data_IF_386311232622
#
_entry.id   IF_386311232622
#
_cell.length_a   1.000
_cell.length_b   1.000
_cell.length_c   1.000
_cell.angle_alpha   90.00
_cell.angle_beta   90.00
_cell.angle_gamma   90.00
#
_symmetry.space_group_name_H-M   'P 1'
#
loop_
_entity.id
_entity.type
_entity.pdbx_description
1 polymer ?
#
# COMPACT_ATOMS: atom_id res chain seq x y z
N UNK A 1 -10.22 13.44 -6.93
CA UNK A 1 -8.55 14.30 -7.20
C UNK A 1 -8.45 14.65 -8.71
N UNK A 2 -8.03 16.20 -8.92
CA UNK A 2 -7.94 16.27 -10.00
C UNK A 2 -6.76 17.53 -10.30
N UNK A 3 -5.29 17.81 -11.09
CA UNK A 3 -4.47 18.59 -11.44
C UNK A 3 -5.26 19.76 -11.73
N UNK A 4 -5.27 21.23 -10.78
CA UNK A 4 -5.18 22.62 -11.46
C UNK A 4 -4.12 23.63 -11.40
N UNK A 5 -4.31 24.71 -12.30
CA UNK A 5 -3.39 25.64 -11.79
C UNK A 5 -4.17 26.90 -11.42
N UNK A 6 -3.18 27.40 -10.75
CA UNK A 6 -3.57 28.82 -9.47
C UNK A 6 -2.04 29.35 -9.61
N UNK A 7 -2.31 30.78 -10.18
CA UNK A 7 -1.20 31.48 -9.99
C UNK A 7 -0.25 30.88 -10.82
N UNK A 8 -0.21 30.42 -11.84
CA UNK A 8 0.88 29.97 -12.59
C UNK A 8 1.43 28.82 -12.58
N UNK A 9 1.16 27.98 -11.24
CA UNK A 9 1.57 26.81 -10.67
C UNK A 9 0.65 25.65 -10.60
N UNK A 10 1.16 24.39 -10.64
CA UNK A 10 0.31 23.53 -10.65
C UNK A 10 -0.14 22.67 -9.36
N UNK A 11 -1.12 22.48 -8.96
CA UNK A 11 -1.33 21.89 -7.63
C UNK A 11 -2.07 20.75 -7.71
N UNK A 12 -2.32 19.72 -6.95
CA UNK A 12 -3.24 18.83 -7.10
C UNK A 12 -3.95 18.93 -6.19
N UNK A 13 -5.60 19.03 -6.59
CA UNK A 13 -7.02 19.55 -5.52
C UNK A 13 -7.75 18.24 -4.59
N UNK A 14 -8.04 18.06 -3.75
CA UNK A 14 -8.37 16.88 -3.10
C UNK A 14 -9.58 17.86 -2.02
N UNK A 15 -10.74 17.35 -2.15
CA UNK A 15 -12.10 17.92 -1.15
C UNK A 15 -11.47 19.87 -1.07
N UNK A 16 -11.52 20.18 -2.32
CA UNK A 16 -11.27 22.02 -2.45
C UNK A 16 -9.71 22.26 -1.82
N UNK A 17 -8.99 21.82 -1.04
CA UNK A 17 -7.81 21.95 -0.68
C UNK A 17 -6.92 21.42 -1.89
N UNK A 18 -5.39 22.44 -1.86
CA UNK A 18 -4.82 22.42 -3.10
C UNK A 18 -3.52 22.31 -2.64
N UNK A 19 -2.44 21.29 -3.80
CA UNK A 19 -1.27 20.52 -3.05
C UNK A 19 -0.31 21.06 -3.74
N UNK A 20 0.41 21.89 -3.68
CA UNK A 20 1.83 22.16 -4.45
C UNK A 20 2.14 21.00 -5.73
N UNK A 21 2.20 20.73 -6.81
CA UNK A 21 3.00 19.75 -7.52
C UNK A 21 3.96 20.32 -8.93
N UNK A 22 5.47 19.67 -7.74
CA UNK A 22 6.66 20.18 -8.43
C UNK A 22 7.16 19.92 -9.91
N UNK A 23 7.96 20.62 -10.19
CA UNK A 23 8.54 20.88 -11.54
C UNK A 23 9.25 19.54 -11.46
N UNK A 24 8.77 18.39 -12.51
CA UNK A 24 9.15 17.88 -12.96
C UNK A 24 8.10 16.15 -12.37
N UNK A 25 7.50 16.70 -11.56
CA UNK A 25 5.65 15.71 -11.44
C UNK A 25 5.15 15.83 -13.02
N UNK A 26 4.88 14.83 -12.77
CA UNK A 26 3.87 14.91 -14.65
C UNK A 26 2.53 15.13 -13.84
N UNK A 27 1.63 15.48 -14.65
CA UNK A 27 -0.03 15.68 -14.18
C UNK A 27 -0.65 14.01 -13.45
N UNK A 28 0.05 13.25 -14.81
CA UNK A 28 -0.51 11.70 -14.33
C UNK A 28 0.06 11.31 -13.18
N UNK A 29 1.58 11.54 -12.85
CA UNK A 29 1.92 11.33 -11.22
C UNK A 29 1.84 11.63 -10.25
N UNK A 30 1.27 13.28 -10.33
CA UNK A 30 0.66 13.73 -9.19
C UNK A 30 -1.09 13.22 -9.10
N UNK A 31 -1.94 13.35 -10.17
CA UNK A 31 -2.94 12.17 -10.08
C UNK A 31 -3.02 10.79 -9.41
N UNK A 32 -2.29 9.84 -10.10
CA UNK A 32 -1.44 8.78 -9.14
C UNK A 32 -0.60 8.44 -7.48
N UNK A 33 -0.24 9.66 -7.64
CA UNK A 33 0.16 9.71 -6.06
C UNK A 33 -0.79 10.39 -5.10
N UNK A 34 -1.67 11.09 -5.88
CA UNK A 34 -2.92 11.48 -5.09
C UNK A 34 -3.99 10.39 -4.43
N UNK A 35 -4.36 9.84 -5.56
CA UNK A 35 -5.45 8.80 -5.99
C UNK A 35 -5.14 7.26 -4.95
N UNK A 36 -3.97 6.75 -5.31
CA UNK A 36 -3.26 5.39 -5.12
C UNK A 36 -2.07 5.63 -3.90
N UNK A 37 -1.42 6.58 -4.33
CA UNK A 37 -0.05 6.80 -3.29
C UNK A 37 -0.13 7.11 -1.81
N UNK A 38 -1.24 8.38 -1.53
CA UNK A 38 -1.44 8.55 -0.11
C UNK A 38 -2.16 6.98 0.33
N UNK A 39 -2.95 6.40 -0.28
CA UNK A 39 -3.39 5.24 0.63
C UNK A 39 -2.42 4.75 0.67
N UNK A 40 -1.46 4.29 -0.23
CA UNK A 40 -0.17 2.89 0.45
C UNK A 40 0.48 3.54 1.44
N UNK A 41 0.93 4.77 1.29
CA UNK A 41 1.86 5.57 2.38
C UNK A 41 0.95 5.45 3.43
N UNK A 42 -0.01 6.10 3.74
CA UNK A 42 -0.87 5.45 5.04
C UNK A 42 -0.93 4.32 5.53
N UNK A 43 -1.08 3.13 4.69
CA UNK A 43 -1.56 1.84 4.77
C UNK A 43 -0.09 1.80 5.50
N UNK A 44 0.95 2.15 5.20
CA UNK A 44 2.30 1.66 5.51
C UNK A 44 2.73 2.41 6.49
N UNK A 45 2.79 3.35 6.69
CA UNK A 45 3.15 4.59 8.10
C UNK A 45 2.76 5.02 8.98
N UNK A 46 0.64 5.20 8.85
CA UNK A 46 -0.05 6.04 10.17
C UNK A 46 -0.91 4.24 10.01
N UNK A 47 -1.18 3.55 9.91
CA UNK A 47 -2.33 2.15 9.46
C UNK A 47 -0.92 1.42 10.43
N UNK A 48 -0.43 0.64 9.61
CA UNK A 48 0.82 -0.48 10.06
C UNK A 48 1.89 -0.15 10.96
N UNK A 49 1.74 1.25 10.87
CA UNK A 49 3.17 1.60 11.59
C UNK A 49 4.61 0.87 11.39
N UNK A 50 4.79 0.51 10.49
CA UNK A 50 6.21 -0.25 9.76
C UNK A 50 7.47 -0.19 10.00
N UNK A 51 7.71 -0.79 10.53
CA UNK A 51 8.91 -0.92 11.56
C UNK A 51 9.76 -1.08 10.38
N UNK A 52 11.29 -0.80 10.16
CA UNK A 52 12.07 -1.53 9.72
C UNK A 52 12.73 -3.00 9.99
N UNK A 53 13.19 -3.95 9.11
CA UNK A 53 12.68 -5.30 9.44
C UNK A 53 11.33 -5.79 9.21
N UNK A 54 10.64 -5.43 9.54
CA UNK A 54 9.59 -6.24 8.91
C UNK A 54 9.09 -6.85 7.75
N UNK A 55 8.13 -7.86 7.99
CA UNK A 55 7.68 -8.56 6.26
C UNK A 55 6.47 -8.34 6.40
N UNK A 56 6.40 -7.69 5.21
CA UNK A 56 5.06 -6.98 4.63
C UNK A 56 5.06 -7.98 3.40
N UNK A 57 3.41 -8.62 3.87
CA UNK A 57 2.77 -8.76 2.53
C UNK A 57 1.72 -7.97 1.37
N UNK A 58 2.13 -7.78 -0.02
CA UNK A 58 1.41 -6.57 -0.36
C UNK A 58 0.45 -7.83 -1.35
N UNK A 59 -0.95 -7.76 -1.24
CA UNK A 59 -2.27 -8.70 -2.03
C UNK A 59 -2.46 -7.32 -2.82
N UNK A 60 -2.40 -8.38 -4.17
CA UNK A 60 -2.97 -7.23 -5.27
C UNK A 60 -2.14 -6.35 -5.68
N UNK A 61 -0.48 -6.74 -5.91
CA UNK A 61 0.97 -6.15 -5.64
C UNK A 61 0.96 -5.20 -7.05
N UNK A 62 0.37 -5.67 -7.93
CA UNK A 62 0.65 -5.11 -9.65
C UNK A 62 -0.69 -4.18 -9.89
N UNK A 63 -1.63 -4.06 -9.14
CA UNK A 63 -2.68 -3.27 -8.72
C UNK A 63 -2.51 -1.98 -8.28
N UNK A 64 -3.14 -0.64 -8.39
CA UNK A 64 -3.12 0.80 -8.41
C UNK A 64 -2.37 0.94 -7.06
N UNK A 65 -2.59 0.54 -5.95
CA UNK A 65 -2.20 0.77 -4.94
C UNK A 65 -0.99 -0.11 -4.86
N UNK A 66 -1.34 -1.23 -4.92
CA UNK A 66 -0.31 -2.37 -5.04
C UNK A 66 1.87 -1.85 -5.41
N UNK A 67 1.35 -1.32 -6.72
CA UNK A 67 2.53 -1.33 -7.00
C UNK A 67 3.24 -0.14 -6.41
N UNK A 68 2.90 1.08 -5.68
CA UNK A 68 3.41 1.71 -4.90
C UNK A 68 3.66 1.12 -3.65
N UNK A 69 2.97 0.37 -2.91
CA UNK A 69 3.15 0.28 -1.89
C UNK A 69 3.91 -0.89 -1.83
N UNK A 70 4.88 -1.79 -2.89
CA UNK A 70 5.61 -2.67 -2.87
C UNK A 70 7.00 -1.68 -2.69
N UNK A 71 6.97 -0.31 -3.53
CA UNK A 71 7.99 0.10 -3.55
C UNK A 71 8.15 1.19 -2.37
N UNK A 72 7.10 1.36 -1.65
CA UNK A 72 7.24 2.12 -0.72
C UNK A 72 7.29 1.22 0.33
N UNK A 73 7.21 0.02 0.74
CA UNK A 73 7.51 -0.82 1.74
C UNK A 73 9.18 -1.33 1.65
N UNK A 74 9.72 -0.96 0.71
CA UNK A 74 10.74 -1.74 0.12
C UNK A 74 12.05 -0.08 0.62
N UNK A 75 11.07 1.16 0.21
CA UNK A 75 11.93 2.31 0.35
C UNK A 75 11.59 2.68 2.31
N UNK A 76 10.82 2.08 2.92
CA UNK A 76 10.68 2.28 4.48
C UNK A 76 11.52 1.58 5.39
N UNK A 77 11.84 0.29 4.64
CA UNK A 77 12.93 -0.51 5.19
C UNK A 77 12.19 -1.86 5.70
N UNK A 78 11.42 -1.96 4.76
CA UNK A 78 10.68 -3.69 5.29
C UNK A 78 12.09 -4.63 5.08
N UNK A 79 12.10 -5.68 5.88
CA UNK A 79 13.18 -6.62 5.94
C UNK A 79 12.97 -7.72 4.93
N UNK A 80 11.49 -7.73 4.67
CA UNK A 80 11.21 -8.52 3.55
C UNK A 80 9.65 -7.80 2.86
N UNK A 81 9.45 -7.96 1.62
CA UNK A 81 8.05 -7.60 0.80
C UNK A 81 8.19 -8.98 -0.09
N UNK A 82 6.76 -9.47 0.22
CA UNK A 82 5.77 -10.74 -0.45
C UNK A 82 4.98 -10.14 -1.46
N UNK A 83 4.80 -10.14 -2.72
CA UNK A 83 3.64 -9.68 -3.32
C UNK A 83 2.97 -11.08 -3.96
N UNK A 84 1.72 -10.56 -3.55
CA UNK A 84 1.15 -12.05 -4.33
C UNK A 84 0.14 -10.82 -5.22
N UNK A 85 0.04 -11.95 -6.34
CA UNK A 85 -1.06 -11.77 -7.81
C UNK A 85 -1.39 -12.57 -8.81
N UNK A 86 -2.41 -12.72 -9.43
CA UNK A 86 -2.93 -13.84 -9.95
C UNK A 86 -2.36 -14.31 -10.92
N UNK A 87 -1.64 -13.42 -12.10
CA UNK A 87 -1.05 -13.66 -13.13
C UNK A 87 0.52 -13.64 -12.95
N UNK A 88 1.35 -14.49 -13.30
CA UNK A 88 2.56 -14.53 -14.09
C UNK A 88 3.56 -13.67 -14.27
N UNK A 89 2.82 -12.54 -15.13
CA UNK A 89 2.73 -11.18 -15.84
C UNK A 89 2.72 -10.43 -14.58
N UNK A 90 1.98 -10.29 -13.35
CA UNK A 90 1.84 -9.28 -12.74
C UNK A 90 3.24 -9.93 -11.61
N UNK A 91 3.18 -11.19 -11.10
CA UNK A 91 4.56 -11.16 -10.36
C UNK A 91 5.56 -10.97 -10.87
N UNK A 92 6.03 -10.81 -12.02
CA UNK A 92 7.09 -10.43 -12.47
C UNK A 92 7.20 -8.58 -12.41
N UNK A 93 6.48 -8.03 -13.14
CA UNK A 93 5.86 -6.56 -12.54
C UNK A 93 5.99 -6.34 -10.89
N UNK A 94 5.88 -6.69 -9.84
CA UNK A 94 5.81 -7.20 -8.16
C UNK A 94 7.48 -6.94 -8.02
N UNK A 95 7.89 -8.29 -8.45
CA UNK A 95 9.31 -8.44 -8.24
C UNK A 95 10.34 -7.18 -9.09
N UNK A 96 10.10 -6.52 -10.40
CA UNK A 96 10.97 -5.67 -11.07
C UNK A 96 10.83 -4.12 -9.75
N UNK A 97 9.74 -4.15 -9.29
CA UNK A 97 9.02 -2.77 -8.66
C UNK A 97 9.80 -3.37 -6.84
N UNK A 98 10.49 -4.32 -6.80
CA UNK A 98 11.30 -4.93 -5.80
C UNK A 98 10.94 -5.50 -4.54
N UNK A 99 9.86 -5.75 -5.35
CA UNK A 99 9.39 -7.31 -4.09
C UNK A 99 10.37 -8.70 -3.85
N UNK A 100 10.67 -8.76 -2.87
CA UNK A 100 11.67 -10.19 -2.83
C UNK A 100 11.13 -11.65 -2.98
N UNK A 101 9.83 -11.75 -3.49
CA UNK A 101 9.30 -12.99 -3.55
C UNK A 101 7.88 -12.81 -3.91
N UNK A 102 7.41 -12.96 -5.13
CA UNK A 102 6.04 -13.28 -5.46
C UNK A 102 5.41 -14.39 -5.44
N UNK A 103 4.08 -14.35 -5.60
CA UNK A 103 3.08 -16.02 -5.43
C UNK A 103 2.11 -15.83 -5.83
N UNK A 104 1.50 -16.79 -5.93
CA UNK A 104 -0.22 -16.42 -6.73
C UNK A 104 -1.27 -15.96 -5.14
N UNK A 105 -1.88 -15.28 -5.73
CA UNK A 105 -3.26 -14.83 -4.89
C UNK A 105 -4.19 -15.95 -4.56
N UNK A 106 -3.98 -16.70 -5.10
CA UNK A 106 -5.36 -17.87 -4.92
C UNK A 106 -5.23 -18.54 -3.49
N UNK A 107 -6.67 -18.26 -2.93
CA UNK A 107 -6.85 -18.59 -1.63
C UNK A 107 -6.28 -19.77 -1.00
N UNK A 108 -6.30 -21.35 -1.92
CA UNK A 108 -5.95 -22.73 -1.89
C UNK A 108 -4.50 -22.81 -1.38
N UNK A 109 -3.97 -22.78 0.03
CA UNK A 109 -2.84 -22.76 0.16
C UNK A 109 -1.84 -21.59 0.39
N UNK A 110 -3.02 -20.31 0.60
CA UNK A 110 -2.60 -19.15 0.52
C UNK A 110 -1.30 -18.82 1.66
N UNK A 111 -1.85 -19.27 3.16
CA UNK A 111 -1.50 -19.55 4.34
C UNK A 111 0.11 -19.95 4.69
N UNK A 112 0.27 -20.72 4.05
CA UNK A 112 1.41 -21.62 3.54
C UNK A 112 2.28 -20.78 2.85
N UNK A 113 1.82 -20.54 2.18
CA UNK A 113 3.12 -19.76 0.80
C UNK A 113 3.11 -18.51 1.54
N UNK A 114 2.59 -17.83 2.37
CA UNK A 114 3.07 -16.45 3.10
C UNK A 114 4.22 -17.08 4.22
N UNK A 115 3.95 -18.13 4.87
CA UNK A 115 4.52 -18.15 5.50
C UNK A 115 5.86 -18.60 5.55
N UNK A 116 6.11 -19.70 4.80
CA UNK A 116 7.40 -19.70 3.41
C UNK A 116 8.46 -19.06 3.51
N UNK A 117 8.07 -18.08 3.61
CA UNK A 117 8.70 -16.66 3.32
C UNK A 117 9.14 -16.07 4.50
N UNK A 118 9.08 -15.96 5.55
CA UNK A 118 9.29 -15.30 7.18
C UNK A 118 8.05 -15.30 7.59
N UNK A 119 8.11 -14.18 8.85
CA UNK A 119 7.11 -14.28 9.75
C UNK A 119 5.91 -13.02 9.09
N UNK A 120 4.69 -13.26 9.28
CA UNK A 120 4.02 -12.10 8.53
C UNK A 120 3.43 -11.32 9.41
N UNK A 121 4.38 -10.08 8.96
CA UNK A 121 4.27 -8.98 10.56
C UNK A 121 3.08 -7.90 9.67
N UNK A 122 2.93 -7.57 8.91
CA UNK A 122 2.16 -6.74 8.00
C UNK A 122 1.19 -7.42 6.73
N UNK A 123 -0.10 -7.17 6.51
CA UNK A 123 -0.85 -7.43 5.40
C UNK A 123 -1.05 -6.63 4.97
N UNK A 124 -0.82 -5.89 3.67
CA UNK A 124 -2.10 -5.07 2.92
C UNK A 124 -3.22 -5.78 2.07
N UNK A 125 -4.36 -5.48 2.30
CA UNK A 125 -5.56 -6.18 2.14
C UNK A 125 -6.36 -5.36 1.29
N UNK A 126 -6.97 -5.74 0.06
CA UNK A 126 -8.03 -4.84 -0.31
C UNK A 126 -9.42 -5.85 -0.75
N UNK A 127 -8.97 -6.98 -0.72
CA UNK A 127 -9.85 -8.20 -1.31
C UNK A 127 -10.49 -8.46 -0.42
N UNK A 128 -10.87 -8.78 1.30
CA UNK A 128 -11.47 -9.24 1.82
C UNK A 128 -11.60 -10.81 1.78
N UNK A 129 -12.92 -11.38 2.07
CA UNK A 129 -13.05 -12.75 1.70
C UNK A 129 -12.56 -13.89 2.33
N UNK A 130 -11.86 -14.90 1.10
CA UNK A 130 -11.08 -15.91 1.89
C UNK A 130 -9.58 -15.75 1.56
N UNK A 131 -9.19 -14.86 0.78
CA UNK A 131 -7.65 -14.15 1.06
C UNK A 131 -7.36 -13.54 2.27
N UNK A 132 -8.48 -12.44 3.01
CA UNK A 132 -8.30 -11.88 4.31
C UNK A 132 -8.42 -13.48 5.52
N UNK A 133 -8.72 -14.21 5.03
CA UNK A 133 -9.10 -15.32 6.38
C UNK A 133 -7.80 -15.95 6.21
N UNK A 134 -7.16 -16.41 5.31
CA UNK A 134 -5.98 -17.30 4.77
C UNK A 134 -4.81 -16.32 5.51
N UNK A 135 -4.93 -14.92 5.17
CA UNK A 135 -3.82 -13.42 5.98
C UNK A 135 -3.82 -13.81 6.85
N UNK A 136 -5.32 -13.64 8.01
CA UNK A 136 -5.14 -13.72 9.09
C UNK A 136 -4.76 -14.56 10.33
N UNK A 137 -4.57 -15.86 9.12
CA UNK A 137 -4.27 -17.54 9.81
C UNK A 137 -2.67 -17.14 9.61
N UNK A 138 -2.72 -16.37 8.93
CA UNK A 138 -0.85 -16.37 8.35
C UNK A 138 0.26 -15.51 9.42
N UNK A 139 -0.35 -14.69 9.68
CA UNK A 139 0.15 -13.70 10.53
C UNK A 139 0.86 -13.80 11.85
N UNK A 140 1.97 -13.51 11.57
CA UNK A 140 2.97 -13.53 12.98
C UNK A 140 2.44 -13.38 14.24
N UNK A 141 2.94 -13.51 16.08
CA UNK A 141 2.44 -13.11 16.42
C UNK A 141 2.53 -11.18 16.65
N UNK A 142 1.55 -10.81 16.99
CA UNK A 142 1.90 -8.92 16.59
C UNK A 142 1.45 -8.62 15.55
N UNK A 143 1.62 -9.69 14.59
CA UNK A 143 1.54 -9.08 13.30
C UNK A 143 -0.35 -8.65 12.72
N UNK A 144 -0.26 -7.60 12.07
CA UNK A 144 -1.36 -6.68 11.32
C UNK A 144 -1.56 -7.11 10.35
N UNK A 145 -3.49 -7.12 10.04
CA UNK A 145 -4.04 -6.71 8.69
C UNK A 145 -4.15 -5.05 8.62
N UNK A 146 -3.88 -4.30 7.65
CA UNK A 146 -4.12 -3.34 7.47
C UNK A 146 -5.26 -3.23 5.76
N UNK A 147 -6.27 -3.47 6.24
CA UNK A 147 -7.59 -3.32 5.31
C UNK A 147 -8.14 -1.89 4.68
N UNK A 148 -8.25 -2.17 3.06
CA UNK A 148 -8.54 -0.98 2.65
C UNK A 148 -9.16 -1.40 1.56
N UNK A 149 -10.03 -2.38 1.36
CA UNK A 149 -10.94 -2.31 0.89
C UNK A 149 -12.34 -3.23 1.92
N UNK A 150 -13.39 -3.89 1.38
CA UNK A 150 -14.44 -4.49 2.18
C UNK A 150 -13.84 -5.34 3.06
N UNK A 151 -13.51 -6.03 4.51
CA UNK A 151 -13.08 -6.68 4.86
C UNK A 151 -14.24 -7.91 5.50
N UNK A 152 -14.34 -9.02 5.65
CA UNK A 152 -15.25 -9.67 6.18
C UNK A 152 -15.65 -9.63 8.01
N UNK A 153 -16.85 -9.91 8.48
CA UNK A 153 -17.03 -9.74 9.75
C UNK A 153 -15.71 -10.03 10.98
N UNK A 154 -15.15 -9.75 11.64
CA UNK A 154 -13.92 -10.00 12.51
C UNK A 154 -14.47 -10.19 13.99
N UNK A 155 -14.72 -11.31 14.68
CA UNK A 155 -14.29 -11.72 15.77
C UNK A 155 -12.85 -11.71 16.33
N UNK A 156 -12.96 -10.45 17.23
CA UNK A 156 -12.08 -10.17 18.51
C UNK A 156 -11.47 -10.73 19.20
N UNK A 157 -12.11 -12.48 19.48
CA UNK A 157 -11.55 -12.90 20.44
C UNK A 157 -10.47 -13.77 19.36
N UNK A 158 -10.81 -14.34 18.04
CA UNK A 158 -9.79 -14.81 17.14
C UNK A 158 -8.77 -13.92 17.04
N UNK A 159 -8.18 -12.99 17.62
CA UNK A 159 -6.93 -11.68 17.86
C UNK A 159 -6.46 -11.97 18.64
N UNK A 160 -7.23 -12.32 19.96
CA UNK A 160 -6.29 -12.46 21.17
C UNK A 160 -5.06 -13.83 21.48
N UNK A 161 -4.94 -14.77 20.17
CA UNK A 161 -4.46 -15.75 19.39
C UNK A 161 -2.90 -14.86 18.88
N UNK A 162 -1.97 -14.83 19.75
CA UNK A 162 -0.84 -14.13 18.92
C UNK A 162 -0.50 -12.83 18.99
N UNK A 163 -1.68 -11.77 19.77
CA UNK A 163 -1.69 -10.85 19.70
C UNK A 163 -1.92 -9.64 18.46
N UNK A 164 -3.06 -10.35 17.63
CA UNK A 164 -2.85 -10.13 16.54
C UNK A 164 -3.86 -8.56 16.20
N UNK A 165 -3.73 -7.75 15.13
CA UNK A 165 -4.49 -6.79 15.02
C UNK A 165 -4.97 -6.52 13.26
N UNK A 166 -6.52 -6.30 13.35
CA UNK A 166 -7.20 -5.53 12.20
C UNK A 166 -7.62 -4.02 12.02
N UNK A 167 -7.02 -3.20 11.17
CA UNK A 167 -7.06 -1.96 10.98
C UNK A 167 -7.71 -1.55 9.99
N UNK A 168 -8.85 -0.96 9.92
CA UNK A 168 -9.03 -0.17 8.40
C UNK A 168 -8.95 1.14 8.11
N UNK A 169 -8.80 1.46 6.91
CA UNK A 169 -8.03 2.52 6.40
C UNK A 169 -9.45 3.18 5.08
N UNK A 170 -9.59 4.18 5.26
CA UNK A 170 -10.35 4.73 3.79
C UNK A 170 -9.82 6.20 3.71
N UNK A 171 -9.37 6.38 2.96
CA UNK A 171 -8.53 7.97 2.55
C UNK A 171 -10.27 8.80 2.54
N UNK A 172 -11.06 8.58 2.31
CA UNK A 172 -12.08 10.01 2.24
C UNK A 172 -12.30 10.27 3.96
N UNK A 173 -11.31 9.75 4.80
CA UNK A 173 -11.54 9.73 6.07
C UNK A 173 -10.12 10.82 6.32
N UNK A 174 -9.44 11.10 5.51
CA UNK A 174 -8.32 12.30 5.05
C UNK A 174 -8.71 13.60 4.80
N UNK A 175 -10.39 13.68 4.13
CA UNK A 175 -10.82 14.82 3.54
C UNK A 175 -10.80 16.15 4.98
N UNK A 176 -11.39 15.35 5.65
CA UNK A 176 -11.09 17.19 7.29
C UNK A 176 -9.84 17.49 7.88
N UNK A 177 -9.02 16.33 7.13
CA UNK A 177 -7.40 16.27 7.35
C UNK A 177 -6.67 16.26 6.55
N UNK A 178 -6.42 17.66 5.93
CA UNK A 178 -5.48 18.33 4.83
C UNK A 178 -4.14 17.62 5.04
N UNK A 179 -3.59 17.92 6.71
CA UNK A 179 -2.24 17.92 7.21
C UNK A 179 -1.84 16.23 6.83
N UNK A 180 -2.83 15.41 6.83
CA UNK A 180 -2.29 13.68 6.65
C UNK A 180 -2.40 13.67 5.03
N UNK A 181 -2.86 14.20 4.36
CA UNK A 181 -2.65 13.96 2.85
C UNK A 181 -1.81 14.98 2.42
N UNK A 182 -1.39 16.32 2.76
CA UNK A 182 -0.26 17.20 2.68
C UNK A 182 1.56 16.46 2.94
N UNK A 183 0.89 15.64 4.51
CA UNK A 183 2.16 15.21 4.66
C UNK A 183 3.19 13.72 3.59
N UNK A 184 1.77 12.44 3.24
CA UNK A 184 1.95 11.76 2.15
C UNK A 184 2.49 12.37 1.25
N UNK A 185 1.87 13.32 0.23
CA UNK A 185 2.16 13.69 -1.19
C UNK A 185 3.38 14.27 -1.22
N UNK A 186 4.22 15.42 -0.12
CA UNK A 186 4.95 15.65 0.53
C UNK A 186 6.58 14.96 -0.09
N UNK A 187 6.29 13.51 0.75
CA UNK A 187 7.68 12.68 0.60
C UNK A 187 6.62 11.24 -0.37
N UNK A 188 5.68 11.83 -0.80
CA UNK A 188 5.75 11.18 -2.32
C UNK A 188 6.49 11.44 -3.64
N UNK A 189 5.73 12.68 -3.64
CA UNK A 189 6.75 13.59 -4.78
C UNK A 189 7.98 13.96 -4.18
N UNK A 190 8.21 14.18 -3.43
CA UNK A 190 9.79 13.76 -3.14
C UNK A 190 10.96 12.36 -3.73
N UNK A 191 10.22 11.43 -3.45
CA UNK A 191 10.86 10.08 -3.53
C UNK A 191 10.48 10.02 -4.92
N UNK A 192 9.62 10.33 -5.50
CA UNK A 192 9.50 10.25 -6.98
C UNK A 192 10.18 11.35 -8.10
N UNK A 193 10.61 12.71 -7.59
CA UNK A 193 11.79 13.16 -8.23
C UNK A 193 12.87 12.87 -8.13
N UNK A 194 13.32 12.01 -6.89
CA UNK A 194 14.50 11.34 -6.84
C UNK A 194 14.81 10.15 -7.39
N UNK A 195 13.70 9.67 -8.03
CA UNK A 195 13.53 8.69 -9.12
C UNK A 195 13.59 7.13 -8.07
N UNK A 196 13.42 7.08 -6.67
CA UNK A 196 12.99 6.15 -5.91
C UNK A 196 11.63 5.58 -5.42
N UNK A 197 10.67 6.29 -6.27
CA UNK A 197 9.12 5.90 -6.31
C UNK A 197 8.62 5.97 -7.74
N UNK A 198 8.29 4.80 -8.59
CA UNK A 198 7.62 5.09 -9.95
C UNK A 198 6.13 4.83 -9.93
N UNK A 199 5.64 6.15 -10.13
CA UNK A 199 3.73 5.85 -10.07
C UNK A 199 3.48 5.38 -11.60
N UNK A 200 2.62 4.69 -11.91
CA UNK A 200 2.42 3.63 -13.14
C UNK A 200 1.36 4.70 -13.80
N UNK A 201 2.49 5.41 -14.86
CA UNK A 201 1.76 6.19 -15.67
C UNK A 201 1.76 5.62 -17.35
N UNK A 202 0.18 5.63 -17.71
CA UNK A 202 -0.52 5.14 -18.98
C UNK A 202 0.93 5.07 -20.12
N UNK A 203 1.20 5.87 -19.72
CA UNK A 203 2.51 6.77 -21.42
C UNK A 203 3.44 5.93 -21.51
N UNK A 204 4.22 4.87 -20.40
CA UNK A 204 5.44 3.79 -20.44
C UNK A 204 5.28 2.41 -19.94
#
# INVERSE_FOLDING_TARGET
>A
MQVVTADGRRALSFDGVRFPVPAGISDEAALVLGAHGVTAWHLLRTCAHLEPGETVVVHDAAGPVGVLAVQLAVSFGAGRVVATARTQAQRRVALRLGADVAVTADPDGLTERLVEHGPVDVVLDAQGGEVFERSLAALAPFGRIVCYGEPPAVDPVRLLGGSRAVVGFRLDDCADRPGMVASALSELMGLTAAGRLRPCESSR
#
